data_IF_437946198501
#
_entry.id   IF_437946198501
#
_cell.length_a   1.000
_cell.length_b   1.000
_cell.length_c   1.000
_cell.angle_alpha   90.00
_cell.angle_beta   90.00
_cell.angle_gamma   90.00
#
_symmetry.space_group_name_H-M   'P 1'
#
loop_
_entity.id
_entity.type
_entity.pdbx_description
1 polymer ?
#
# COMPACT_ATOMS: atom_id res chain seq x y z
N UNK A 1 1.70 13.26 40.55
CA UNK A 1 0.49 13.64 38.99
C UNK A 1 1.20 12.98 38.07
N UNK A 2 0.77 11.49 38.26
CA UNK A 2 1.45 10.65 37.42
C UNK A 2 0.82 10.79 35.93
N UNK A 3 1.14 11.12 35.03
CA UNK A 3 0.85 11.37 33.66
C UNK A 3 0.95 9.94 33.37
N UNK A 4 -0.75 9.03 33.14
CA UNK A 4 -0.59 7.86 32.51
C UNK A 4 -0.81 7.77 31.34
N UNK A 5 0.00 9.08 30.34
CA UNK A 5 0.18 8.51 28.88
C UNK A 5 0.26 6.92 28.30
N UNK A 6 -0.38 6.92 27.56
CA UNK A 6 -0.18 5.32 27.28
C UNK A 6 1.41 5.03 26.59
N UNK A 7 1.97 3.99 27.03
CA UNK A 7 3.38 4.01 26.41
C UNK A 7 3.50 3.81 25.05
N UNK A 8 4.37 4.11 23.86
CA UNK A 8 4.07 4.17 22.51
C UNK A 8 4.62 2.29 22.89
N UNK A 9 3.74 1.77 21.94
CA UNK A 9 3.98 0.21 21.44
C UNK A 9 5.43 0.27 20.32
N UNK A 10 6.49 -0.58 21.02
CA UNK A 10 7.54 -0.67 20.31
C UNK A 10 7.92 -1.53 19.08
N UNK A 11 8.26 -1.56 17.64
CA UNK A 11 8.54 -2.36 17.23
C UNK A 11 9.86 -2.45 16.63
N UNK A 12 10.34 -3.59 15.97
CA UNK A 12 11.35 -3.94 15.71
C UNK A 12 11.42 -2.54 14.41
N UNK A 13 10.70 -2.64 13.18
CA UNK A 13 10.84 -2.26 11.87
C UNK A 13 9.05 -1.39 11.50
N UNK A 14 9.28 -0.40 10.63
CA UNK A 14 8.20 0.46 10.59
C UNK A 14 8.27 0.51 8.97
N UNK A 15 7.09 0.19 7.91
CA UNK A 15 7.23 0.61 6.62
C UNK A 15 5.70 1.04 6.66
N UNK A 16 5.99 2.35 5.46
CA UNK A 16 4.82 3.37 5.29
C UNK A 16 5.21 3.83 4.03
N UNK A 17 4.19 3.93 3.05
CA UNK A 17 4.02 4.70 1.81
C UNK A 17 3.16 5.09 1.52
N UNK A 18 2.79 6.13 0.23
CA UNK A 18 2.19 6.53 -0.33
C UNK A 18 1.27 7.56 0.73
N UNK A 19 1.66 8.34 1.08
CA UNK A 19 1.29 9.58 2.21
C UNK A 19 0.62 10.75 1.58
N UNK A 20 1.45 11.29 0.29
CA UNK A 20 1.03 11.95 -0.52
C UNK A 20 1.11 13.17 0.15
N UNK A 21 1.96 13.74 1.63
CA UNK A 21 1.81 15.00 1.65
C UNK A 21 1.64 16.04 0.40
N UNK A 22 0.76 17.02 0.46
CA UNK A 22 0.98 18.11 -0.79
C UNK A 22 -0.46 17.70 -1.23
N UNK A 23 -1.08 16.70 -1.31
CA UNK A 23 -2.52 16.19 -1.52
C UNK A 23 -3.30 16.45 -0.39
N UNK A 24 -4.54 17.01 -0.86
CA UNK A 24 -5.47 17.56 -0.03
C UNK A 24 -6.06 15.79 0.35
N UNK A 25 -6.12 14.72 0.04
CA UNK A 25 -6.13 13.49 0.05
C UNK A 25 -5.62 13.00 1.26
N UNK A 26 -4.49 13.51 1.67
CA UNK A 26 -3.52 12.84 2.61
C UNK A 26 -4.10 12.63 3.98
N UNK A 27 -4.48 11.85 5.05
CA UNK A 27 -4.84 11.47 5.72
C UNK A 27 -3.29 11.93 7.01
N UNK A 28 -2.84 12.96 6.95
CA UNK A 28 -1.84 13.20 7.44
C UNK A 28 -2.11 13.43 9.68
N UNK A 29 -3.43 13.49 9.61
CA UNK A 29 -3.56 13.39 10.86
C UNK A 29 -3.53 12.02 11.81
N UNK A 30 -4.36 11.12 10.92
CA UNK A 30 -4.21 9.71 11.13
C UNK A 30 -3.26 9.00 11.24
N UNK A 31 -2.13 9.35 10.18
CA UNK A 31 -0.66 9.04 10.06
C UNK A 31 -0.08 9.58 11.34
N UNK A 32 -0.19 10.95 12.18
CA UNK A 32 0.31 11.64 13.01
C UNK A 32 0.20 11.05 14.32
N UNK A 33 -1.05 10.15 14.26
CA UNK A 33 -1.28 10.06 15.46
C UNK A 33 -1.01 8.76 15.77
N UNK A 34 -1.03 7.72 14.64
CA UNK A 34 -0.26 6.21 14.42
C UNK A 34 1.34 6.35 14.57
N UNK A 35 2.10 7.50 13.88
CA UNK A 35 3.74 8.25 14.42
C UNK A 35 3.61 8.37 15.95
N UNK A 36 2.76 8.64 17.16
CA UNK A 36 2.65 8.80 18.13
C UNK A 36 2.43 7.70 18.64
N UNK A 37 2.21 6.62 18.55
CA UNK A 37 1.81 5.84 18.94
C UNK A 37 2.74 4.46 19.07
N UNK A 38 3.01 4.51 18.11
CA UNK A 38 4.64 3.82 17.58
C UNK A 38 6.05 4.13 17.82
N UNK A 39 6.51 3.25 17.92
CA UNK A 39 8.23 3.38 18.44
C UNK A 39 9.17 2.97 17.65
N UNK A 40 9.61 2.70 16.71
CA UNK A 40 10.42 1.86 16.01
C UNK A 40 12.05 2.17 15.62
N UNK A 41 12.89 1.08 15.77
CA UNK A 41 14.30 0.90 15.74
C UNK A 41 14.13 1.78 13.98
N UNK A 42 14.06 0.83 13.62
CA UNK A 42 13.92 1.40 11.72
C UNK A 42 12.74 1.75 11.16
N UNK A 43 12.50 2.25 10.41
CA UNK A 43 11.14 3.30 9.51
C UNK A 43 11.95 3.05 8.29
N UNK A 44 11.24 2.61 7.08
CA UNK A 44 11.34 2.71 6.20
C UNK A 44 9.90 3.45 5.16
N UNK A 45 10.29 4.80 4.85
CA UNK A 45 8.91 5.61 3.80
C UNK A 45 9.52 4.94 2.22
N UNK A 46 8.37 4.01 1.80
CA UNK A 46 8.59 3.59 0.60
C UNK A 46 8.08 4.07 -0.11
N UNK A 47 8.83 5.23 -0.32
CA UNK A 47 8.01 6.05 -1.58
C UNK A 47 7.03 7.11 -1.65
N UNK A 48 6.44 7.86 -2.59
CA UNK A 48 5.59 8.60 -2.60
C UNK A 48 5.25 9.44 -1.11
N UNK A 49 5.81 9.73 0.14
CA UNK A 49 5.61 10.39 1.53
C UNK A 49 4.96 11.84 0.97
N UNK A 50 5.76 12.81 -0.11
CA UNK A 50 5.34 13.78 -0.53
C UNK A 50 5.06 13.89 -1.61
N UNK A 51 3.78 14.43 -2.24
CA UNK A 51 3.55 14.53 -3.36
C UNK A 51 4.15 15.70 -4.41
N UNK A 52 5.09 16.06 -4.78
CA UNK A 52 5.96 16.92 -5.57
C UNK A 52 5.43 17.15 -6.87
N UNK A 53 4.38 16.33 -7.34
CA UNK A 53 3.35 16.70 -8.46
C UNK A 53 2.51 17.40 -8.40
N UNK A 54 1.51 17.66 -6.78
CA UNK A 54 0.18 18.47 -6.53
C UNK A 54 1.09 19.55 -6.11
N UNK A 55 2.04 19.65 -5.38
CA UNK A 55 2.83 20.56 -4.97
C UNK A 55 3.07 21.26 -6.02
N UNK A 56 3.92 21.13 -7.28
CA UNK A 56 4.12 21.99 -8.26
C UNK A 56 2.85 22.94 -9.28
N UNK A 57 1.56 21.60 -9.03
CA UNK A 57 0.54 22.18 -9.77
C UNK A 57 -0.16 23.61 -8.67
N UNK A 58 -0.20 23.09 -7.39
CA UNK A 58 -1.17 24.24 -6.98
C UNK A 58 -0.59 24.10 -5.43
N UNK A 59 0.27 24.80 -4.59
CA UNK A 59 0.62 24.62 -3.71
C UNK A 59 -0.68 24.92 -2.49
N UNK A 60 -0.03 23.16 -1.76
CA UNK A 60 -0.97 22.95 -0.31
C UNK A 60 -0.47 22.12 0.62
N UNK A 61 0.27 23.27 1.75
CA UNK A 61 0.81 22.58 2.59
C UNK A 61 0.26 22.53 3.92
N UNK A 62 -0.78 22.11 4.43
CA UNK A 62 -1.13 22.90 5.91
C UNK A 62 -0.31 22.05 6.97
N UNK A 63 -0.75 22.32 7.84
CA UNK A 63 0.05 22.90 9.40
C UNK A 63 0.42 21.41 9.41
N UNK A 64 -0.78 20.46 9.11
CA UNK A 64 -0.16 18.65 9.78
C UNK A 64 0.42 17.92 9.01
N UNK A 65 0.99 18.65 7.81
CA UNK A 65 2.00 17.95 6.90
C UNK A 65 3.77 18.25 7.21
N UNK A 66 3.55 19.30 7.79
CA UNK A 66 4.61 19.74 8.27
C UNK A 66 5.06 19.04 9.80
N UNK A 67 3.68 18.90 11.13
CA UNK A 67 4.18 17.88 11.70
C UNK A 67 3.84 16.38 11.83
N UNK A 68 3.64 15.71 10.64
CA UNK A 68 4.02 14.68 10.10
C UNK A 68 5.86 14.77 9.78
N UNK A 69 6.48 15.65 9.39
CA UNK A 69 7.60 15.78 9.27
C UNK A 69 8.08 16.01 10.20
N UNK A 70 8.06 16.78 10.78
CA UNK A 70 8.84 17.04 12.42
C UNK A 70 8.78 15.76 13.38
N UNK A 71 7.67 15.32 13.37
CA UNK A 71 7.53 13.44 13.80
C UNK A 71 8.43 12.42 13.69
N UNK A 72 8.46 12.98 12.32
CA UNK A 72 9.59 11.80 11.07
C UNK A 72 11.03 12.02 12.32
N UNK A 73 11.48 13.37 11.74
CA UNK A 73 13.04 13.99 12.36
C UNK A 73 13.02 13.77 13.74
N UNK A 74 12.24 14.27 14.89
CA UNK A 74 12.01 14.03 16.56
C UNK A 74 12.43 12.37 16.43
N UNK A 75 12.09 11.42 15.87
CA UNK A 75 12.37 9.77 15.92
C UNK A 75 13.52 9.64 15.50
N UNK A 76 14.15 10.52 14.56
CA UNK A 76 15.20 9.94 13.76
C UNK A 76 16.44 10.70 15.19
N UNK A 77 16.37 12.09 15.43
CA UNK A 77 16.86 12.55 16.26
C UNK A 77 17.07 11.82 18.05
N UNK A 78 16.09 10.88 17.91
CA UNK A 78 15.99 10.00 19.11
C UNK A 78 16.73 8.53 18.79
N UNK A 79 17.09 8.60 17.85
CA UNK A 79 17.82 7.28 17.24
C UNK A 79 17.38 6.28 16.19
N UNK A 80 15.92 6.62 16.08
CA UNK A 80 15.58 5.84 14.85
C UNK A 80 16.56 5.43 13.47
N UNK A 81 16.32 4.55 13.03
CA UNK A 81 17.33 4.78 11.76
C UNK A 81 16.02 4.90 10.60
N UNK A 82 15.96 6.10 9.88
CA UNK A 82 15.08 6.53 8.93
C UNK A 82 15.29 6.30 7.58
N UNK A 83 14.98 5.07 6.43
CA UNK A 83 15.31 5.13 5.19
C UNK A 83 14.23 5.25 4.54
N UNK A 84 14.51 6.65 3.28
CA UNK A 84 13.48 6.89 2.23
C UNK A 84 13.77 5.91 1.31
N UNK A 85 12.95 5.58 0.60
CA UNK A 85 13.14 4.81 -1.00
C UNK A 85 12.37 5.62 -1.91
N UNK A 86 13.02 6.50 -2.59
CA UNK A 86 12.02 7.48 -3.19
C UNK A 86 10.98 6.52 -4.44
N UNK A 87 10.08 7.38 -4.16
CA UNK A 87 8.93 6.89 -5.35
C UNK A 87 8.77 7.73 -6.36
N UNK A 88 7.84 7.58 -7.15
CA UNK A 88 7.51 8.45 -8.33
C UNK A 88 6.94 10.01 -8.31
N UNK A 89 5.91 9.88 -7.13
CA UNK A 89 5.54 11.77 -6.54
C UNK A 89 6.59 12.62 -6.20
N UNK A 90 7.68 11.74 -5.55
CA UNK A 90 9.27 12.32 -4.67
C UNK A 90 10.25 11.91 -5.69
N UNK A 91 10.10 11.80 -7.07
CA UNK A 91 11.30 11.97 -7.90
C UNK A 91 12.45 12.15 -7.64
N UNK A 92 12.44 13.62 -7.61
CA UNK A 92 13.60 14.65 -7.15
C UNK A 92 14.50 14.13 -6.05
N UNK A 93 13.71 13.43 -5.41
CA UNK A 93 14.83 12.80 -4.04
C UNK A 93 15.79 11.57 -4.43
N UNK A 94 15.25 11.16 -5.64
CA UNK A 94 16.24 10.66 -6.46
C UNK A 94 17.60 11.27 -6.68
N UNK A 95 17.33 12.21 -6.95
CA UNK A 95 18.99 13.12 -6.94
C UNK A 95 20.12 13.17 -5.74
N UNK A 96 18.96 12.53 -4.75
CA UNK A 96 20.38 13.07 -3.46
C UNK A 96 20.26 11.19 -2.75
N UNK A 97 20.06 10.49 -3.73
CA UNK A 97 20.72 8.75 -3.08
C UNK A 97 22.15 9.13 -2.10
N UNK A 98 21.91 8.40 -1.16
CA UNK A 98 23.49 8.54 -0.15
C UNK A 98 23.25 9.54 0.41
N UNK A 99 22.73 10.55 0.41
CA UNK A 99 22.91 11.83 1.26
C UNK A 99 21.92 11.81 2.59
N UNK A 100 22.50 12.37 3.75
CA UNK A 100 21.34 12.11 5.03
C UNK A 100 21.13 13.47 4.99
N UNK A 101 19.56 13.42 5.22
CA UNK A 101 19.25 15.03 6.07
C UNK A 101 18.57 14.65 7.17
N UNK A 102 18.88 15.71 8.08
CA UNK A 102 17.98 15.18 9.41
C UNK A 102 18.31 14.06 9.96
N UNK A 103 18.93 13.17 9.60
CA UNK A 103 19.08 11.58 10.12
C UNK A 103 18.28 10.71 9.17
N UNK A 104 17.94 11.15 8.10
CA UNK A 104 17.17 10.27 6.79
C UNK A 104 18.16 10.22 6.23
N UNK A 105 18.64 8.62 5.67
CA UNK A 105 19.16 8.21 4.51
C UNK A 105 18.29 8.17 3.39
N UNK A 106 18.65 8.82 2.28
CA UNK A 106 17.76 8.34 0.80
C UNK A 106 18.38 7.43 -0.01
N UNK A 107 17.89 6.44 -0.39
CA UNK A 107 18.27 5.26 -1.30
C UNK A 107 16.83 5.22 -2.23
N UNK A 108 17.57 4.21 -3.47
CA UNK A 108 16.23 3.71 -4.45
C UNK A 108 16.00 2.17 -4.27
N UNK A 109 16.49 1.72 -3.50
CA UNK A 109 16.47 0.30 -2.81
C UNK A 109 17.11 -0.22 -1.26
N UNK A 110 16.93 -1.00 -0.84
CA UNK A 110 16.83 -1.39 0.23
C UNK A 110 16.90 -2.47 0.84
N UNK A 111 18.06 -3.64 0.81
CA UNK A 111 17.70 -5.49 1.74
C UNK A 111 17.74 -4.99 3.20
N UNK A 112 16.28 -5.41 3.27
CA UNK A 112 16.16 -5.38 5.18
C UNK A 112 16.26 -6.92 5.27
N UNK A 113 16.96 -6.98 6.58
CA UNK A 113 17.06 -8.61 7.22
C UNK A 113 15.90 -8.34 8.46
N UNK A 114 15.40 -9.27 8.34
CA UNK A 114 14.29 -9.20 9.35
C UNK A 114 14.65 -10.15 10.31
N UNK A 115 14.52 -10.15 12.19
CA UNK A 115 14.76 -10.80 13.15
C UNK A 115 15.12 -12.08 13.10
N UNK A 116 14.32 -12.55 12.08
CA UNK A 116 14.08 -14.40 11.68
C UNK A 116 14.60 -14.76 10.77
N UNK A 117 15.71 -13.60 10.09
CA UNK A 117 17.06 -13.87 9.05
C UNK A 117 16.12 -14.03 7.48
N UNK A 118 14.88 -13.88 7.42
CA UNK A 118 14.55 -13.45 6.09
C UNK A 118 15.15 -12.29 5.32
N UNK A 119 15.05 -12.23 3.96
CA UNK A 119 15.63 -10.65 3.44
C UNK A 119 14.75 -10.41 2.95
N UNK A 120 14.22 -9.07 2.57
CA UNK A 120 13.07 -8.83 1.77
C UNK A 120 14.06 -7.56 1.28
N UNK A 121 13.42 -7.52 -0.02
CA UNK A 121 13.65 -6.29 -1.06
C UNK A 121 12.84 -5.14 -0.73
N UNK A 122 13.36 -4.27 -0.44
CA UNK A 122 12.19 -2.68 -0.09
C UNK A 122 12.34 -1.93 -1.39
N UNK A 123 11.21 -1.54 -2.04
CA UNK A 123 11.26 -0.49 -3.54
C UNK A 123 9.79 0.02 -3.71
N UNK A 124 10.09 1.05 -3.98
CA UNK A 124 8.58 1.73 -4.35
C UNK A 124 7.41 1.10 -4.69
N UNK A 125 7.65 0.32 -6.13
CA UNK A 125 6.83 -0.36 -7.10
C UNK A 125 7.46 0.26 -8.30
N UNK A 126 7.06 1.77 -8.84
CA UNK A 126 7.09 2.34 -9.68
C UNK A 126 8.37 1.78 -10.72
N UNK A 127 9.33 1.40 -10.32
CA UNK A 127 10.20 0.66 -11.58
C UNK A 127 9.41 -0.31 -12.42
N UNK A 128 8.43 -0.91 -11.92
CA UNK A 128 7.89 -1.84 -12.77
C UNK A 128 6.91 -1.27 -13.98
N UNK A 129 6.83 -0.63 -13.83
CA UNK A 129 5.37 0.51 -14.34
C UNK A 129 5.56 0.29 -15.86
N UNK A 130 6.73 0.53 -16.10
CA UNK A 130 6.98 0.27 -17.96
C UNK A 130 7.01 -1.07 -18.33
N UNK A 131 7.06 -2.38 -17.60
CA UNK A 131 7.37 -3.69 -17.64
C UNK A 131 5.75 -3.88 -17.50
N UNK A 132 4.88 -3.62 -16.59
CA UNK A 132 3.80 -4.20 -16.81
C UNK A 132 2.72 -3.03 -17.58
N UNK A 133 3.15 -2.20 -18.14
CA UNK A 133 2.18 -1.45 -19.27
C UNK A 133 3.13 -2.31 -20.06
N UNK A 134 4.08 -2.41 -21.04
CA UNK A 134 4.01 -3.02 -22.11
C UNK A 134 3.35 -4.54 -21.73
N UNK A 135 3.58 -5.36 -20.74
CA UNK A 135 2.99 -6.89 -20.90
C UNK A 135 1.44 -6.38 -21.08
N UNK A 136 0.97 -5.69 -20.33
CA UNK A 136 -0.32 -5.29 -20.92
C UNK A 136 -1.13 -4.93 -22.19
N UNK A 137 0.13 -3.78 -22.98
CA UNK A 137 -0.57 -4.35 -23.90
C UNK A 137 -0.47 -5.29 -24.98
N UNK A 138 0.36 -6.20 -24.86
CA UNK A 138 0.79 -7.23 -25.73
C UNK A 138 -0.49 -7.84 -24.86
N UNK A 139 -1.48 -8.47 -23.77
CA UNK A 139 -2.16 -8.83 -23.52
C UNK A 139 -3.27 -8.00 -24.07
N UNK A 140 -3.49 -7.12 -24.36
CA UNK A 140 -4.77 -5.92 -24.40
C UNK A 140 -4.80 -6.46 -26.21
N UNK A 141 -3.82 -6.44 -26.80
CA UNK A 141 -3.63 -6.59 -28.24
C UNK A 141 -4.38 -8.42 -28.36
N UNK A 142 -4.01 -9.30 -27.98
CA UNK A 142 -4.41 -10.31 -27.64
C UNK A 142 -5.60 -10.85 -27.64
N UNK A 143 -6.38 -10.10 -26.14
CA UNK A 143 -7.76 -9.75 -25.64
C UNK A 143 -8.67 -9.50 -27.12
N UNK A 144 -7.99 -7.98 -27.62
CA UNK A 144 -8.62 -7.17 -28.63
C UNK A 144 -8.65 -8.17 -29.68
N UNK A 145 -7.94 -9.04 -29.83
CA UNK A 145 -8.19 -9.99 -31.22
C UNK A 145 -9.18 -11.02 -30.85
N UNK A 146 -8.90 -11.62 -30.05
CA UNK A 146 -9.97 -12.43 -29.78
C UNK A 146 -11.20 -12.48 -29.65
N UNK A 147 -11.63 -11.07 -28.92
CA UNK A 147 -13.19 -10.20 -28.72
C UNK A 147 -13.09 -9.89 -29.95
N UNK A 148 -12.28 -9.41 -30.89
CA UNK A 148 -12.80 -8.94 -32.41
C UNK A 148 -13.32 -10.19 -33.11
N UNK A 149 -12.46 -11.77 -32.98
CA UNK A 149 -12.80 -12.25 -33.63
C UNK A 149 -14.09 -13.19 -33.31
N UNK A 150 -14.13 -12.93 -31.78
CA UNK A 150 -15.99 -13.38 -31.33
C UNK A 150 -16.74 -12.48 -31.80
N UNK A 151 -16.44 -11.07 -31.94
CA UNK A 151 -17.60 -10.07 -32.78
C UNK A 151 -17.84 -10.20 -33.88
N UNK A 152 -16.39 -10.50 -34.76
CA UNK A 152 -16.31 -10.88 -35.97
C UNK A 152 -17.90 -12.03 -36.28
N UNK A 153 -17.18 -13.12 -35.53
CA UNK A 153 -18.36 -14.36 -35.76
C UNK A 153 -19.70 -13.78 -35.42
N UNK A 154 -20.00 -13.02 -34.05
CA UNK A 154 -21.17 -12.48 -33.42
C UNK A 154 -22.20 -11.87 -34.36
N UNK A 155 -21.03 -10.96 -34.69
CA UNK A 155 -21.39 -9.74 -35.57
C UNK A 155 -22.01 -10.33 -37.36
N UNK A 156 -21.11 -11.31 -38.01
CA UNK A 156 -21.66 -12.34 -38.36
C UNK A 156 -23.19 -12.85 -38.53
N UNK A 157 -22.99 -13.31 -37.62
CA UNK A 157 -23.97 -14.05 -36.78
C UNK A 157 -25.56 -13.26 -36.54
N UNK A 158 -25.06 -12.07 -36.05
CA UNK A 158 -26.13 -11.37 -35.62
C UNK A 158 -26.41 -10.13 -36.89
N UNK A 159 -25.70 -10.00 -38.36
CA UNK A 159 -26.18 -9.57 -39.18
C UNK A 159 -26.59 -10.29 -40.06
N UNK A 160 -26.98 -11.63 -39.76
CA UNK A 160 -27.96 -12.58 -39.98
C UNK A 160 -29.17 -12.17 -39.30
N UNK A 161 -29.38 -11.48 -38.09
CA UNK A 161 -30.40 -11.21 -37.20
C UNK A 161 -30.47 -10.00 -37.35
N UNK A 162 -30.08 -9.18 -38.23
CA UNK A 162 -30.63 -7.97 -38.15
C UNK A 162 -31.37 -7.27 -38.67
N UNK A 163 -32.74 -7.84 -38.47
CA UNK A 163 -34.05 -7.37 -37.77
C UNK A 163 -34.23 -6.55 -36.66
N UNK A 164 -32.97 -5.29 -36.40
CA UNK A 164 -33.13 -4.18 -35.54
C UNK A 164 -32.82 -4.54 -33.99
N UNK A 165 -32.21 -4.40 -33.23
CA UNK A 165 -31.81 -3.28 -32.40
C UNK A 165 -30.61 -3.25 -31.69
N UNK A 166 -30.11 -2.25 -31.20
CA UNK A 166 -29.17 -2.11 -30.69
C UNK A 166 -29.00 -1.75 -29.12
N UNK A 167 -27.74 -2.94 -28.36
CA UNK A 167 -27.53 -2.82 -27.20
C UNK A 167 -26.70 -2.47 -26.79
N UNK A 168 -26.04 -1.12 -26.08
CA UNK A 168 -24.82 -1.06 -25.49
C UNK A 168 -24.88 -0.79 -24.02
N UNK A 169 -24.25 -1.71 -22.77
CA UNK A 169 -24.04 -1.06 -21.48
C UNK A 169 -22.85 -0.90 -20.80
N UNK A 170 -23.33 -0.02 -20.15
CA UNK A 170 -22.06 0.91 -19.14
C UNK A 170 -22.00 -0.39 -17.94
N UNK A 171 -22.26 -1.47 -18.07
CA UNK A 171 -21.84 -2.62 -17.17
C UNK A 171 -20.65 -2.97 -17.23
N UNK A 172 -20.53 -2.99 -18.61
CA UNK A 172 -19.78 -3.52 -19.67
C UNK A 172 -18.33 -2.78 -19.74
N UNK A 173 -18.30 -1.56 -19.59
CA UNK A 173 -17.33 -0.67 -19.13
C UNK A 173 -16.71 -0.66 -17.61
N UNK A 174 -17.78 -0.71 -17.36
CA UNK A 174 -17.39 -1.27 -15.40
C UNK A 174 -16.40 -1.83 -15.53
N UNK A 175 -16.82 -3.08 -15.65
CA UNK A 175 -16.10 -4.61 -15.25
C UNK A 175 -14.95 -4.58 -16.39
N UNK A 176 -14.97 -4.32 -17.27
CA UNK A 176 -14.16 -3.73 -17.89
C UNK A 176 -12.67 -3.20 -17.67
N UNK A 177 -12.92 -2.33 -16.62
CA UNK A 177 -12.20 -1.41 -15.75
C UNK A 177 -11.53 -2.00 -14.85
N UNK A 178 -12.58 -2.91 -13.92
CA UNK A 178 -12.25 -3.75 -12.67
C UNK A 178 -11.20 -4.74 -13.45
N UNK A 179 -11.43 -5.40 -14.27
CA UNK A 179 -10.53 -6.61 -15.18
C UNK A 179 -8.94 -5.91 -15.21
N UNK A 180 -9.07 -4.38 -15.94
CA UNK A 180 -7.93 -3.93 -15.94
C UNK A 180 -6.90 -3.78 -14.70
N UNK A 181 -7.60 -3.30 -13.82
CA UNK A 181 -7.27 -3.26 -12.56
C UNK A 181 -6.47 -3.65 -11.42
N UNK A 182 -7.33 -5.55 -11.91
CA UNK A 182 -6.73 -6.62 -11.21
C UNK A 182 -5.97 -7.19 -12.06
N UNK A 183 -5.72 -7.19 -13.39
CA UNK A 183 -5.03 -7.60 -14.00
C UNK A 183 -3.49 -6.72 -14.00
N UNK A 184 -3.58 -5.43 -13.53
CA UNK A 184 -2.53 -5.00 -13.66
C UNK A 184 -1.92 -5.08 -12.37
N UNK A 185 -2.57 -5.50 -10.92
CA UNK A 185 -1.88 -5.80 -9.50
C UNK A 185 -1.54 -7.22 -9.78
N UNK A 186 -1.86 -8.61 -10.23
CA UNK A 186 -1.37 -9.59 -10.68
C UNK A 186 -0.51 -9.68 -11.44
N UNK A 187 -0.47 -8.42 -12.77
CA UNK A 187 1.12 -8.78 -13.52
C UNK A 187 2.10 -8.35 -12.35
N UNK A 188 1.81 -6.91 -11.83
CA UNK A 188 2.87 -6.47 -10.94
C UNK A 188 3.41 -7.52 -9.73
N UNK A 189 2.52 -7.67 -9.40
CA UNK A 189 3.23 -9.14 -8.22
C UNK A 189 3.99 -10.12 -8.63
N UNK A 190 3.36 -10.45 -9.86
CA UNK A 190 5.04 -11.45 -10.81
C UNK A 190 6.20 -10.51 -10.85
N UNK A 191 5.90 -9.62 -11.57
CA UNK A 191 7.09 -9.04 -11.95
C UNK A 191 8.14 -8.90 -10.58
N UNK A 192 7.67 -8.30 -9.43
CA UNK A 192 7.81 -8.19 -8.04
C UNK A 192 8.51 -9.35 -7.96
N UNK A 193 7.84 -10.64 -7.61
CA UNK A 193 8.25 -11.47 -7.28
C UNK A 193 9.46 -12.54 -8.19
N UNK A 194 9.29 -11.99 -9.43
CA UNK A 194 10.28 -12.66 -10.01
C UNK A 194 12.24 -12.00 -9.75
N UNK A 195 11.66 -10.85 -9.76
CA UNK A 195 13.19 -9.47 -8.96
C UNK A 195 13.63 -10.29 -7.77
N UNK A 196 12.77 -10.62 -7.02
CA UNK A 196 12.96 -11.29 -5.45
C UNK A 196 14.24 -12.37 -5.77
N UNK A 197 13.18 -13.38 -6.63
CA UNK A 197 13.94 -14.57 -6.47
C UNK A 197 15.64 -14.43 -7.61
N UNK A 198 15.46 -13.14 -8.29
CA UNK A 198 16.69 -13.10 -9.07
C UNK A 198 17.68 -12.71 -8.09
N UNK A 199 17.27 -11.73 -7.14
CA UNK A 199 18.36 -11.37 -6.25
C UNK A 199 18.51 -12.34 -5.20
N UNK A 200 17.65 -13.10 -5.14
CA UNK A 200 17.90 -14.30 -3.89
C UNK A 200 17.37 -13.74 -2.56
N UNK A 201 15.82 -12.80 -2.71
CA UNK A 201 15.81 -12.82 -0.80
C UNK A 201 14.56 -13.10 -1.27
N UNK A 202 13.53 -13.72 -0.12
CA UNK A 202 12.65 -14.52 0.45
C UNK A 202 11.41 -13.27 0.55
N UNK A 203 11.38 -12.31 -0.07
CA UNK A 203 10.33 -11.53 -0.33
C UNK A 203 10.72 -10.18 -0.81
N UNK A 204 9.31 -9.32 -0.87
CA UNK A 204 9.21 -7.81 -1.25
C UNK A 204 8.09 -6.91 -0.54
N UNK A 205 8.81 -5.78 -0.04
CA UNK A 205 7.93 -4.83 0.74
C UNK A 205 8.03 -3.68 -0.43
N UNK A 206 6.90 -3.62 -0.55
CA UNK A 206 6.44 -1.90 -1.43
C UNK A 206 5.19 -1.45 -1.04
N UNK A 207 5.03 -0.30 -2.01
CA UNK A 207 3.89 0.93 -1.84
C UNK A 207 3.49 0.96 -3.21
N UNK A 208 2.72 1.87 -3.96
CA UNK A 208 3.06 2.57 -5.44
C UNK A 208 1.21 2.13 -5.95
N UNK A 209 0.74 0.42 -5.64
CA UNK A 209 -0.91 -0.12 -6.37
C UNK A 209 -1.44 0.27 -5.60
N UNK A 210 -1.44 1.02 -3.76
CA UNK A 210 -2.73 1.01 -3.19
C UNK A 210 -3.31 -0.02 -2.94
N UNK A 211 -2.62 -1.19 -2.47
CA UNK A 211 -3.10 -2.14 -2.01
C UNK A 211 -2.51 -3.14 -0.64
N UNK A 212 -3.34 -2.62 0.40
CA UNK A 212 -2.78 -3.14 1.54
C UNK A 212 -3.17 -4.88 1.48
N UNK A 213 -1.65 -5.72 1.60
CA UNK A 213 -1.78 -7.09 1.50
C UNK A 213 -0.58 -7.43 2.16
N UNK A 214 -0.83 -9.22 2.86
CA UNK A 214 0.61 -9.71 3.06
C UNK A 214 0.43 -10.98 2.19
N UNK A 215 0.69 -11.30 1.10
CA UNK A 215 0.53 -13.06 0.70
C UNK A 215 1.55 -13.66 -0.12
N UNK A 216 1.62 -14.82 0.16
CA UNK A 216 2.96 -15.61 -0.66
C UNK A 216 2.87 -15.86 -2.12
N UNK A 217 3.31 -15.86 -3.21
CA UNK A 217 3.35 -15.86 -4.83
C UNK A 217 4.62 -16.08 -4.72
N UNK A 218 4.57 -17.83 -5.66
CA UNK A 218 6.03 -17.91 -6.48
C UNK A 218 6.89 -18.63 -5.11
N UNK A 219 6.76 -18.80 -4.04
CA UNK A 219 7.92 -19.23 -3.01
C UNK A 219 8.40 -17.51 -2.14
N UNK A 220 7.88 -16.47 -3.37
CA UNK A 220 8.50 -15.43 -2.65
C UNK A 220 7.55 -14.56 -1.66
N UNK A 221 7.13 -14.07 -0.37
CA UNK A 221 6.51 -13.18 0.74
C UNK A 221 6.31 -11.27 -0.30
N UNK A 222 4.90 -11.59 -0.85
CA UNK A 222 4.89 -10.08 -0.82
C UNK A 222 4.21 -9.41 -0.07
N UNK A 223 4.71 -7.88 0.52
CA UNK A 223 4.16 -7.52 0.76
C UNK A 223 4.01 -6.11 0.35
N UNK A 224 2.61 -5.40 0.66
CA UNK A 224 2.34 -3.69 -0.15
C UNK A 224 1.92 -3.23 1.37
N UNK A 225 2.52 -1.69 1.63
CA UNK A 225 1.80 -0.99 2.87
C UNK A 225 0.57 -0.54 2.91
N UNK A 226 0.00 -0.37 1.44
CA UNK A 226 -1.18 0.40 1.10
C UNK A 226 -0.67 1.48 0.70
N UNK A 227 -1.70 2.55 1.47
CA UNK A 227 -1.48 3.96 1.39
C UNK A 227 -2.00 4.99 2.40
N UNK A 228 -1.76 6.17 2.96
CA UNK A 228 -2.39 7.30 3.88
C UNK A 228 -3.31 8.28 3.22
N UNK A 229 -4.04 7.62 2.71
CA UNK A 229 -5.23 8.41 1.31
C UNK A 229 -6.90 7.72 1.89
N UNK A 230 -6.56 6.35 1.44
CA UNK A 230 -7.67 5.55 1.75
C UNK A 230 -7.67 4.36 2.50
N UNK A 231 -6.80 3.53 2.16
CA UNK A 231 -7.10 2.24 3.54
C UNK A 231 -6.00 2.93 4.68
N UNK A 232 -5.64 3.75 4.70
CA UNK A 232 -4.57 4.41 6.34
C UNK A 232 -3.99 3.21 6.76
N UNK A 233 -3.08 2.31 6.34
CA UNK A 233 -2.38 1.12 6.76
C UNK A 233 -1.22 1.26 7.13
N UNK A 234 -0.29 0.72 7.03
CA UNK A 234 1.14 0.53 7.68
C UNK A 234 1.35 -0.97 8.12
N UNK A 235 2.67 -1.72 7.48
CA UNK A 235 3.02 -3.14 7.75
C UNK A 235 4.27 -2.21 9.22
N UNK A 236 4.22 -3.10 10.02
CA UNK A 236 5.33 -3.31 11.49
C UNK A 236 5.99 -5.08 11.30
N UNK A 237 7.29 -4.92 11.81
CA UNK A 237 8.03 -6.16 11.92
C UNK A 237 7.81 -5.90 13.55
N UNK A 238 8.09 -7.23 14.10
CA UNK A 238 7.78 -7.52 15.54
C UNK A 238 9.13 -8.04 15.91
N UNK A 239 9.86 -8.39 17.23
CA UNK A 239 11.02 -8.20 17.42
C UNK A 239 11.66 -9.94 17.39
N UNK A 240 10.34 -10.50 16.80
CA UNK A 240 10.49 -11.93 16.68
C UNK A 240 10.76 -12.23 14.38
N UNK A 241 10.10 -10.90 14.65
CA UNK A 241 10.22 -11.08 12.69
C UNK A 241 9.08 -11.03 12.37
N UNK A 242 7.80 -11.47 12.72
CA UNK A 242 6.58 -11.32 12.11
C UNK A 242 6.42 -10.09 11.90
N UNK A 243 5.95 -10.11 10.75
CA UNK A 243 5.24 -9.39 9.67
C UNK A 243 3.74 -8.95 10.05
N UNK A 244 3.33 -7.57 10.37
CA UNK A 244 1.81 -7.79 10.58
C UNK A 244 1.41 -6.53 9.95
N UNK A 245 0.45 -6.07 9.12
CA UNK A 245 -0.26 -5.16 8.11
C UNK A 245 -1.53 -4.58 9.33
N UNK A 246 -1.57 -3.18 9.89
CA UNK A 246 -2.26 -2.64 10.73
C UNK A 246 -2.57 -1.56 9.77
N UNK A 247 -3.94 -1.51 10.56
CA UNK A 247 -5.03 -0.36 9.37
C UNK A 247 -5.20 0.48 10.83
N UNK A 248 -5.35 1.72 10.32
CA UNK A 248 -5.15 2.88 11.25
C UNK A 248 -6.76 3.61 10.96
N UNK A 249 -7.77 2.82 10.98
CA UNK A 249 -8.69 3.78 10.59
C UNK A 249 -9.60 3.66 11.88
N UNK A 250 -9.87 2.92 12.91
CA UNK A 250 -10.54 2.95 14.38
C UNK A 250 -10.79 3.55 15.47
N UNK A 251 -9.33 4.38 15.03
CA UNK A 251 -8.91 5.36 16.48
C UNK A 251 -9.62 6.90 16.13
N UNK A 252 -10.51 6.73 15.20
CA UNK A 252 -10.67 7.93 14.14
C UNK A 252 -12.39 8.14 15.28
N UNK A 253 -13.02 6.95 14.96
CA UNK A 253 -13.97 7.00 15.50
C UNK A 253 -14.05 6.73 17.48
N UNK A 254 -12.82 6.71 17.88
CA UNK A 254 -13.43 7.10 19.52
C UNK A 254 -12.83 8.03 19.94
N UNK A 255 -12.25 9.58 18.94
CA UNK A 255 -12.00 10.51 19.32
C UNK A 255 -13.23 11.00 19.74
N UNK A 256 -13.90 11.88 21.10
CA UNK A 256 -15.18 11.93 21.32
C UNK A 256 -15.02 13.08 20.64
N UNK A 257 -16.08 13.31 19.92
CA UNK A 257 -16.54 14.90 19.35
C UNK A 257 -16.52 15.97 20.61
N UNK A 258 -15.70 16.85 19.90
CA UNK A 258 -15.80 17.91 21.31
C UNK A 258 -16.70 18.38 21.06
N UNK A 259 -17.61 18.17 22.41
CA UNK A 259 -19.21 18.57 22.75
C UNK A 259 -20.29 17.42 22.81
N UNK A 260 -19.99 16.92 24.12
CA UNK A 260 -21.22 16.50 24.91
C UNK A 260 -20.43 15.78 26.25
N UNK A 261 -20.44 16.62 27.29
CA UNK A 261 -20.01 16.06 28.59
C UNK A 261 -21.08 15.32 29.04
N UNK A 262 -20.66 13.79 29.27
CA UNK A 262 -21.72 13.01 30.02
C UNK A 262 -20.71 12.16 31.13
N UNK A 263 -20.68 12.34 32.54
CA UNK A 263 -19.75 11.59 33.33
C UNK A 263 -20.39 10.31 33.27
N UNK A 264 -19.70 9.17 33.60
CA UNK A 264 -19.61 7.93 34.57
C UNK A 264 -19.66 6.33 33.45
N UNK A 265 -19.01 5.98 33.36
CA UNK A 265 -18.81 4.69 33.94
C UNK A 265 -17.08 3.75 33.63
N UNK A 266 -16.94 3.63 35.03
CA UNK A 266 -15.45 2.27 34.66
C UNK A 266 -16.20 1.33 34.30
N UNK A 267 -15.35 0.47 33.00
CA UNK A 267 -15.48 -0.88 32.86
C UNK A 267 -14.24 -1.25 32.07
N UNK A 268 -13.77 -2.26 33.39
CA UNK A 268 -12.62 -3.85 32.75
C UNK A 268 -13.00 -4.62 31.61
N UNK A 269 -12.69 -4.44 30.32
CA UNK A 269 -12.65 -5.74 29.96
C UNK A 269 -11.77 -5.70 28.96
N UNK A 270 -10.92 -7.35 28.80
CA UNK A 270 -9.91 -8.25 28.21
C UNK A 270 -10.51 -8.12 26.85
N UNK A 271 -9.18 -7.83 26.13
CA UNK A 271 -9.19 -8.09 24.59
C UNK A 271 -9.87 -9.22 23.72
N UNK A 272 -10.90 -8.93 22.75
CA UNK A 272 -11.47 -10.15 22.23
C UNK A 272 -10.93 -10.38 20.87
N UNK A 273 -10.26 -11.41 20.76
CA UNK A 273 -9.37 -12.04 19.85
C UNK A 273 -10.34 -12.26 18.77
N UNK A 274 -10.60 -11.80 17.61
CA UNK A 274 -11.39 -11.84 16.53
C UNK A 274 -10.91 -12.77 15.32
N UNK A 275 -11.01 -14.17 15.29
CA UNK A 275 -10.77 -15.12 14.10
C UNK A 275 -11.02 -14.37 12.95
N UNK A 276 -10.23 -14.37 11.87
CA UNK A 276 -10.91 -14.29 10.67
C UNK A 276 -11.58 -15.49 10.01
N UNK A 277 -12.43 -15.47 9.26
CA UNK A 277 -12.99 -16.44 8.01
C UNK A 277 -12.06 -17.24 7.37
N UNK A 278 -11.84 -18.66 6.81
CA UNK A 278 -10.64 -19.33 6.56
C UNK A 278 -11.74 -18.95 4.98
N UNK A 279 -10.64 -18.99 3.97
CA UNK A 279 -11.57 -18.69 2.22
C UNK A 279 -12.01 -20.15 1.83
N UNK A 280 -13.94 -20.58 1.75
CA UNK A 280 -14.02 -21.26 1.01
C UNK A 280 -13.21 -22.04 0.27
N UNK A 281 -12.86 -23.14 0.24
CA UNK A 281 -12.63 -23.59 -0.93
C UNK A 281 -13.14 -25.39 -0.92
N UNK A 282 -13.65 -25.02 -2.83
CA UNK A 282 -14.24 -26.77 -3.48
C UNK A 282 -15.65 -27.11 -3.10
N UNK A 283 -16.17 -27.09 -4.13
CA UNK A 283 -17.54 -27.70 -4.49
C UNK A 283 -17.44 -28.32 -6.26
N UNK A 284 -16.29 -28.48 -6.70
CA UNK A 284 -16.27 -29.44 -7.82
C UNK A 284 -16.03 -30.58 -7.94
N UNK A 285 -16.89 -31.70 -8.98
CA UNK A 285 -17.25 -32.65 -8.44
C UNK A 285 -18.55 -33.09 -7.56
N UNK A 286 -19.44 -33.91 -8.51
CA UNK A 286 -20.12 -34.82 -8.42
C UNK A 286 -21.44 -34.93 -9.43
N UNK A 287 -21.31 -35.39 -10.65
CA UNK A 287 -22.54 -36.19 -10.96
C UNK A 287 -22.12 -36.87 -12.51
N UNK A 288 -21.71 -38.15 -12.56
CA UNK A 288 -21.80 -39.30 -13.74
C UNK A 288 -22.33 -38.79 -14.93
#
# INVERSE_FOLDING_TARGET
MSTDAPQPRKLRTLFISDVHLGSKAAQAELLLDFLRYHEAETIYLVGDIVDGWRLRRNWHWPQEHNDVVQKLLRKSRKGANIIYIAGNHDEFLRNFQGTHFGGIEVMNRAIHETADGRKFLVIHGDQFDVVVRNARFIAYLGDWAYDTAIWINTVMSRVRSLFGLRYWSFSAWAKFRVKKAVNFIGQFENVVSEEAQRIGVDGVICGHIHHATIESMNGVEYINTGDWVESCTAVIEHFDGQMELIEWTERRDRRPMAGIVNSDSEGHDEGRVIQLPRPVRELVNLRR
#
